data_IF_074551488609
#
_entry.id   IF_074551488609
#
_cell.length_a   1.000
_cell.length_b   1.000
_cell.length_c   1.000
_cell.angle_alpha   90.00
_cell.angle_beta   90.00
_cell.angle_gamma   90.00
#
_symmetry.space_group_name_H-M   'P 1'
#
loop_
_entity.id
_entity.type
_entity.pdbx_description
1 polymer ?
#
# COMPACT_ATOMS: atom_id res chain seq x y z
N UNK A 1 54.16 44.38 -15.76
CA UNK A 1 53.81 43.14 -14.51
C UNK A 1 52.14 42.88 -14.44
N UNK A 2 51.90 41.81 -14.32
CA UNK A 2 50.58 41.03 -14.30
C UNK A 2 49.85 41.76 -13.48
N UNK A 3 48.22 41.75 -13.88
CA UNK A 3 47.46 40.73 -13.56
C UNK A 3 45.59 41.26 -13.95
N UNK A 4 45.32 39.44 -13.95
CA UNK A 4 43.94 39.50 -14.11
C UNK A 4 43.25 40.11 -12.85
N UNK A 5 41.28 39.96 -13.49
CA UNK A 5 40.70 38.86 -13.44
C UNK A 5 39.47 39.77 -13.60
N UNK A 6 38.45 38.79 -14.35
CA UNK A 6 36.33 39.17 -14.36
C UNK A 6 36.03 39.42 -13.07
N UNK A 7 35.07 39.81 -13.08
CA UNK A 7 33.76 38.99 -12.52
C UNK A 7 32.85 39.65 -12.46
N UNK A 8 31.72 38.75 -13.05
CA UNK A 8 30.32 39.04 -13.87
C UNK A 8 29.12 38.81 -12.64
N UNK A 9 28.08 39.58 -12.56
CA UNK A 9 27.06 39.27 -12.17
C UNK A 9 25.81 40.67 -11.98
N UNK A 10 24.65 40.23 -12.85
CA UNK A 10 23.79 40.92 -13.22
C UNK A 10 22.42 40.39 -12.32
N UNK A 11 22.03 41.42 -11.65
CA UNK A 11 21.33 40.79 -10.50
C UNK A 11 20.02 41.22 -11.01
N UNK A 12 18.76 40.53 -11.97
CA UNK A 12 17.67 41.19 -12.04
C UNK A 12 16.74 40.75 -11.48
N UNK A 13 15.97 42.04 -10.64
CA UNK A 13 15.17 41.87 -9.84
C UNK A 13 13.50 42.03 -10.28
N UNK A 14 12.71 41.15 -10.75
CA UNK A 14 11.95 40.90 -11.38
C UNK A 14 10.72 40.61 -9.92
N UNK A 15 9.80 41.25 -9.81
CA UNK A 15 8.81 41.13 -8.64
C UNK A 15 7.71 40.13 -9.43
N UNK A 16 7.10 39.11 -8.98
CA UNK A 16 6.24 38.02 -9.37
C UNK A 16 5.31 37.96 -8.11
N UNK A 17 3.96 38.57 -8.30
CA UNK A 17 3.33 38.47 -7.33
C UNK A 17 2.02 37.23 -7.53
N UNK A 18 2.71 35.86 -6.95
CA UNK A 18 1.82 35.19 -6.83
C UNK A 18 0.62 35.23 -6.55
N UNK A 19 -0.21 35.00 -7.81
CA UNK A 19 -1.94 35.11 -7.91
C UNK A 19 -2.35 34.14 -8.05
N UNK A 20 -2.26 32.91 -7.16
CA UNK A 20 -2.45 31.64 -6.61
C UNK A 20 -2.77 31.62 -5.41
N UNK A 21 -3.20 32.70 -4.42
CA UNK A 21 -4.18 32.25 -3.37
C UNK A 21 -5.75 31.63 -3.84
N UNK A 22 -5.91 31.05 -3.28
CA UNK A 22 -7.76 30.40 -2.90
C UNK A 22 -8.03 29.63 -3.66
N UNK A 23 -7.93 28.18 -4.33
CA UNK A 23 -8.59 27.58 -4.13
C UNK A 23 -7.68 25.87 -4.03
N UNK A 24 -7.06 26.47 -2.46
CA UNK A 24 -6.43 24.58 -2.33
C UNK A 24 -7.95 24.20 -1.41
N UNK A 25 -9.11 23.31 -2.84
CA UNK A 25 -9.87 22.17 -2.26
C UNK A 25 -8.71 21.08 -1.45
N UNK A 26 -9.12 21.43 -0.27
CA UNK A 26 -8.24 20.74 0.83
C UNK A 26 -9.40 19.34 1.29
N UNK A 27 -8.98 18.41 -0.05
CA UNK A 27 -9.67 16.96 0.27
C UNK A 27 -8.75 17.09 1.40
N UNK A 28 -8.84 16.86 2.34
CA UNK A 28 -8.11 15.86 3.21
C UNK A 28 -8.24 14.50 3.21
N UNK A 29 -6.94 13.72 2.65
CA UNK A 29 -6.77 12.82 2.41
C UNK A 29 -6.73 11.79 4.19
N UNK A 30 -8.22 11.55 4.32
CA UNK A 30 -8.14 10.50 5.54
C UNK A 30 -8.06 9.73 5.01
N UNK A 31 -6.78 9.41 6.37
CA UNK A 31 -6.26 8.20 6.71
C UNK A 31 -7.34 7.15 6.50
N UNK A 32 -6.23 5.90 5.91
CA UNK A 32 -7.18 4.51 6.07
C UNK A 32 -7.81 4.29 7.26
N UNK A 33 -6.96 4.19 8.53
CA UNK A 33 -7.77 3.74 9.95
C UNK A 33 -9.29 4.51 10.17
N UNK A 34 -9.08 5.87 9.56
CA UNK A 34 -10.54 6.89 9.79
C UNK A 34 -11.69 6.72 8.43
N UNK A 35 -10.99 5.62 7.58
CA UNK A 35 -12.27 5.53 6.55
C UNK A 35 -13.93 4.78 7.09
N UNK A 36 -15.02 6.04 6.90
CA UNK A 36 -16.18 4.87 7.03
C UNK A 36 -16.27 3.80 5.97
N UNK A 37 -17.27 3.41 6.06
CA UNK A 37 -17.79 2.20 5.23
C UNK A 37 -18.21 2.95 3.79
N UNK A 38 -19.05 4.15 3.30
CA UNK A 38 -18.71 4.51 2.94
C UNK A 38 -17.38 5.34 1.96
N UNK A 39 -16.67 5.59 2.61
CA UNK A 39 -15.02 5.49 2.14
C UNK A 39 -14.48 4.91 1.87
N UNK A 40 -14.74 3.40 2.57
CA UNK A 40 -14.20 2.18 1.60
C UNK A 40 -15.09 2.04 0.50
N UNK A 41 -16.28 1.62 0.60
CA UNK A 41 -17.24 1.61 -0.87
C UNK A 41 -16.36 2.90 -2.04
N UNK A 42 -15.94 4.30 -1.92
CA UNK A 42 -15.62 4.95 -2.52
C UNK A 42 -14.18 5.16 -3.16
N UNK A 43 -13.48 4.41 -2.35
CA UNK A 43 -12.28 3.25 -2.60
C UNK A 43 -11.92 1.62 -3.47
N UNK A 44 -13.62 1.50 -3.65
CA UNK A 44 -13.01 -0.14 -3.88
C UNK A 44 -12.61 0.24 -5.45
N UNK A 45 -12.21 -0.92 -5.94
CA UNK A 45 -11.52 -0.67 -7.54
C UNK A 45 -12.28 -2.44 -7.35
N UNK A 46 -12.75 -2.38 -8.77
CA UNK A 46 -13.70 -4.25 -8.99
C UNK A 46 -12.48 -4.18 -10.96
N UNK A 47 -11.90 -5.02 -10.98
CA UNK A 47 -10.96 -5.38 -11.72
C UNK A 47 -11.14 -6.93 -12.66
N UNK A 48 -11.39 -6.90 -13.58
CA UNK A 48 -11.84 -7.61 -14.49
C UNK A 48 -10.55 -8.35 -15.51
N UNK A 49 -10.11 -9.16 -15.37
CA UNK A 49 -9.17 -9.55 -16.05
C UNK A 49 -9.35 -11.21 -16.98
N UNK A 50 -9.06 -11.31 -18.65
CA UNK A 50 -9.65 -12.36 -18.89
C UNK A 50 -8.47 -13.77 -18.36
N UNK A 51 -9.33 -14.75 -18.06
CA UNK A 51 -8.81 -16.24 -17.81
C UNK A 51 -7.97 -16.96 -18.85
N UNK A 52 -7.39 -17.63 -18.58
CA UNK A 52 -6.64 -18.45 -19.72
C UNK A 52 -7.48 -19.63 -20.26
N UNK A 53 -9.01 -19.90 -19.52
CA UNK A 53 -9.81 -20.52 -19.72
C UNK A 53 -10.42 -19.82 -20.58
N UNK A 54 -11.51 -20.41 -21.99
CA UNK A 54 -12.21 -19.63 -23.19
C UNK A 54 -13.67 -19.19 -21.95
N UNK A 55 -13.78 -18.69 -22.78
CA UNK A 55 -14.95 -17.73 -22.17
C UNK A 55 -15.43 -17.52 -20.52
N UNK A 56 -14.37 -17.49 -19.53
CA UNK A 56 -14.23 -17.09 -18.62
C UNK A 56 -13.22 -15.62 -18.24
N UNK A 57 -14.14 -15.10 -17.59
CA UNK A 57 -13.52 -13.61 -17.13
C UNK A 57 -13.10 -14.06 -15.06
N UNK A 58 -11.64 -13.74 -14.65
CA UNK A 58 -11.38 -13.42 -13.62
C UNK A 58 -11.71 -12.09 -12.58
N UNK A 59 -12.46 -12.21 -11.69
CA UNK A 59 -12.79 -11.04 -11.05
C UNK A 59 -12.13 -11.00 -9.64
N UNK A 60 -11.61 -10.11 -9.45
CA UNK A 60 -10.80 -9.10 -8.51
C UNK A 60 -11.43 -7.94 -7.91
N UNK A 61 -11.33 -7.87 -6.57
CA UNK A 61 -11.85 -6.66 -6.01
C UNK A 61 -10.56 -6.39 -4.94
N UNK A 62 -10.30 -5.23 -5.28
CA UNK A 62 -9.28 -4.49 -4.29
C UNK A 62 -9.77 -3.20 -3.51
N UNK A 63 -9.42 -3.01 -2.32
CA UNK A 63 -9.72 -1.47 -1.66
C UNK A 63 -8.36 -0.70 -1.87
N UNK A 64 -8.51 0.46 -2.57
CA UNK A 64 -6.71 1.41 -2.45
C UNK A 64 -6.42 0.15 -3.17
N UNK A 65 -6.02 -0.23 -4.47
CA UNK A 65 -5.44 -1.32 -4.91
C UNK A 65 -4.27 -2.16 -4.41
N UNK A 66 -4.52 -1.85 -3.14
CA UNK A 66 -3.18 -3.17 -2.49
C UNK A 66 -4.01 -4.38 -1.61
N UNK A 67 -5.36 -4.14 -1.56
CA UNK A 67 -5.61 -5.14 -0.24
C UNK A 67 -6.91 -5.83 -0.83
N UNK A 68 -6.56 -7.41 -1.86
CA UNK A 68 -7.70 -8.26 -1.55
C UNK A 68 -9.46 -8.19 -0.83
N UNK A 69 -10.26 -8.28 -1.72
CA UNK A 69 -11.31 -8.92 -1.15
C UNK A 69 -11.66 -10.29 -1.16
N UNK A 70 -12.36 -11.21 -0.41
CA UNK A 70 -12.67 -12.21 -0.03
C UNK A 70 -13.94 -12.85 -0.58
N UNK A 71 -14.21 -11.92 -2.24
CA UNK A 71 -15.76 -12.35 -2.45
C UNK A 71 -16.79 -13.29 -2.58
N UNK A 72 -16.30 -14.65 -2.03
CA UNK A 72 -16.91 -16.00 -2.40
C UNK A 72 -16.12 -17.04 -1.73
N UNK A 73 -16.35 -17.88 -0.91
CA UNK A 73 -16.14 -19.17 -0.36
C UNK A 73 -14.62 -18.69 -0.13
N UNK A 74 -14.31 -17.51 0.71
CA UNK A 74 -13.26 -17.00 1.28
C UNK A 74 -12.01 -16.86 0.25
N UNK A 75 -12.26 -16.90 -0.89
CA UNK A 75 -11.00 -16.82 -2.53
C UNK A 75 -11.27 -15.31 -2.95
N UNK A 76 -9.89 -14.17 -3.44
CA UNK A 76 -9.96 -13.12 -3.53
C UNK A 76 -10.16 -12.83 -5.03
N UNK A 77 -10.26 -13.82 -5.41
CA UNK A 77 -10.32 -13.47 -7.20
C UNK A 77 -11.57 -14.38 -7.38
N UNK A 78 -12.44 -14.45 -8.24
CA UNK A 78 -13.96 -15.45 -8.41
C UNK A 78 -13.78 -15.23 -10.09
N UNK A 79 -13.82 -16.88 -10.48
CA UNK A 79 -14.24 -16.97 -12.13
C UNK A 79 -15.67 -16.69 -12.15
N UNK A 80 -16.13 -16.29 -13.11
CA UNK A 80 -17.53 -15.72 -13.30
C UNK A 80 -17.31 -16.39 -15.13
N UNK A 81 -18.12 -17.03 -15.33
CA UNK A 81 -18.29 -16.91 -17.19
C UNK A 81 -18.83 -15.79 -18.23
N UNK A 82 -18.21 -15.53 -18.86
CA UNK A 82 -18.22 -14.39 -20.06
C UNK A 82 -19.90 -14.20 -20.42
N UNK A 83 -20.58 -12.69 -19.94
CA UNK A 83 -21.91 -12.92 -20.18
C UNK A 83 -22.69 -13.35 -19.00
N UNK A 84 -22.17 -14.02 -17.84
CA UNK A 84 -23.14 -14.45 -17.07
C UNK A 84 -24.05 -13.42 -16.20
N UNK A 85 -22.91 -12.05 -15.94
CA UNK A 85 -23.43 -10.95 -15.06
C UNK A 85 -22.46 -9.72 -15.80
N UNK A 86 -23.21 -8.88 -15.71
CA UNK A 86 -22.62 -7.77 -16.31
C UNK A 86 -21.95 -6.93 -15.11
N UNK A 87 -20.95 -5.84 -16.02
CA UNK A 87 -19.96 -5.68 -14.68
C UNK A 87 -20.45 -4.72 -13.90
N UNK A 88 -21.54 -4.02 -14.17
CA UNK A 88 -22.68 -3.37 -13.36
C UNK A 88 -23.52 -3.86 -11.78
N UNK A 89 -23.53 -5.28 -12.22
CA UNK A 89 -24.55 -5.97 -11.63
C UNK A 89 -23.21 -6.58 -10.22
N UNK A 90 -22.08 -7.16 -10.51
CA UNK A 90 -21.03 -7.55 -10.17
C UNK A 90 -20.80 -6.20 -9.01
N UNK A 91 -20.59 -5.55 -9.49
CA UNK A 91 -20.22 -3.84 -8.69
C UNK A 91 -21.20 -3.35 -7.52
N UNK A 92 -22.73 -3.62 -8.19
CA UNK A 92 -23.52 -3.68 -6.80
C UNK A 92 -23.27 -4.67 -5.35
N UNK A 93 -23.37 -6.20 -6.44
CA UNK A 93 -22.93 -7.18 -4.83
C UNK A 93 -21.78 -6.85 -4.33
N UNK A 94 -20.86 -6.56 -4.83
CA UNK A 94 -19.67 -6.10 -4.28
C UNK A 94 -20.10 -4.93 -3.45
N UNK A 95 -20.69 -3.99 -3.39
CA UNK A 95 -21.00 -3.04 -2.77
C UNK A 95 -21.90 -3.00 -1.87
N UNK A 96 -22.73 -3.96 -1.58
CA UNK A 96 -23.54 -4.51 -0.61
C UNK A 96 -23.10 -5.55 0.18
N UNK A 97 -21.65 -5.59 -0.06
CA UNK A 97 -20.73 -6.64 0.80
C UNK A 97 -20.07 -6.35 2.03
N UNK A 98 -20.93 -5.41 2.64
CA UNK A 98 -20.45 -4.78 4.12
C UNK A 98 -19.34 -4.95 5.02
N UNK A 99 -19.66 -6.05 5.58
CA UNK A 99 -18.77 -7.21 6.37
C UNK A 99 -17.42 -7.03 5.61
N UNK A 100 -17.69 -7.27 4.30
CA UNK A 100 -16.53 -7.94 4.05
C UNK A 100 -15.40 -6.79 3.02
N UNK A 101 -16.23 -5.56 2.83
CA UNK A 101 -15.30 -4.11 3.31
C UNK A 101 -14.16 -4.05 3.98
N UNK A 102 -15.52 -4.39 5.02
CA UNK A 102 -14.80 -3.73 6.75
C UNK A 102 -13.64 -4.64 7.34
N UNK A 103 -13.57 -6.25 6.67
CA UNK A 103 -12.58 -7.08 6.83
C UNK A 103 -11.60 -6.65 6.10
N UNK A 104 -11.66 -6.09 5.14
CA UNK A 104 -10.67 -5.86 3.94
C UNK A 104 -10.26 -4.40 4.41
N UNK A 105 -10.79 -3.19 5.25
CA UNK A 105 -10.11 -2.35 5.93
C UNK A 105 -9.05 -2.56 6.93
N UNK A 106 -9.64 -3.38 8.14
CA UNK A 106 -8.82 -3.68 8.69
C UNK A 106 -7.37 -4.36 8.21
N UNK A 107 -7.79 -5.61 7.24
CA UNK A 107 -6.13 -5.84 6.61
C UNK A 107 -5.13 -4.69 6.45
N UNK A 108 -5.92 -3.76 5.62
CA UNK A 108 -5.43 -2.43 4.84
C UNK A 108 -4.46 -1.69 6.11
N UNK A 109 -5.19 -1.16 6.98
CA UNK A 109 -4.45 -1.17 8.46
C UNK A 109 -3.65 -1.50 8.93
N UNK A 110 -3.50 -3.14 8.95
CA UNK A 110 -2.69 -4.22 9.72
C UNK A 110 -1.22 -4.43 8.62
N UNK A 111 -1.79 -3.89 7.56
CA UNK A 111 -0.53 -4.21 6.19
C UNK A 111 0.34 -3.11 6.26
N UNK A 112 -0.72 -1.43 6.41
CA UNK A 112 0.21 -0.55 6.38
C UNK A 112 1.08 -0.18 7.84
N UNK A 113 0.00 -0.50 9.02
CA UNK A 113 1.20 -0.77 10.22
C UNK A 113 2.30 -1.26 10.33
N UNK A 114 2.50 -2.58 9.65
CA UNK A 114 3.74 -3.55 9.14
C UNK A 114 4.47 -2.95 8.36
N UNK A 115 4.03 -1.95 7.11
CA UNK A 115 5.05 -1.39 6.35
C UNK A 115 5.75 -0.53 7.38
N UNK A 116 5.26 0.55 7.71
CA UNK A 116 5.35 1.18 8.67
C UNK A 116 7.14 0.82 9.68
N UNK A 117 6.56 -0.04 10.58
CA UNK A 117 7.17 -0.99 11.10
C UNK A 117 8.56 -1.50 10.44
N UNK A 118 8.45 -1.81 9.42
CA UNK A 118 9.43 -2.60 8.47
C UNK A 118 10.68 -1.42 7.89
N UNK A 119 9.95 -0.48 8.09
CA UNK A 119 10.93 1.18 7.29
C UNK A 119 11.51 1.35 8.55
N UNK A 120 10.68 1.54 9.90
CA UNK A 120 11.72 2.42 10.53
C UNK A 120 12.76 1.42 11.10
N UNK A 121 12.67 -0.33 11.54
CA UNK A 121 13.68 -1.20 11.80
C UNK A 121 14.64 -0.76 10.22
N UNK A 122 14.55 -1.03 9.36
CA UNK A 122 15.47 -0.61 7.97
C UNK A 122 16.19 0.48 8.29
N UNK A 123 15.60 1.85 8.69
CA UNK A 123 15.93 2.88 8.62
C UNK A 123 17.05 2.87 9.96
N UNK A 124 16.44 1.79 11.33
CA UNK A 124 17.51 2.15 12.20
C UNK A 124 18.87 1.29 12.49
N UNK A 125 18.63 0.08 11.25
CA UNK A 125 19.67 -0.88 10.64
C UNK A 125 20.55 -0.21 9.99
N UNK A 126 20.53 1.14 8.97
CA UNK A 126 21.01 1.75 7.96
C UNK A 126 21.76 3.20 9.13
N UNK A 127 21.32 3.63 10.24
CA UNK A 127 21.74 4.98 10.78
C UNK A 127 22.81 3.96 12.01
N UNK A 128 22.97 3.18 12.43
CA UNK A 128 23.61 2.24 13.25
C UNK A 128 23.21 2.06 14.71
N UNK A 129 22.14 2.54 14.30
CA UNK A 129 21.19 2.16 15.91
C UNK A 129 21.04 0.67 15.54
N UNK A 130 21.71 -0.29 15.77
CA UNK A 130 21.32 -1.62 15.92
C UNK A 130 20.82 -2.09 17.08
N UNK A 131 19.67 -2.51 17.10
CA UNK A 131 19.20 -2.95 18.25
C UNK A 131 19.96 -4.65 18.83
N UNK A 132 19.98 -3.83 20.19
CA UNK A 132 21.06 -5.34 21.20
C UNK A 132 20.64 -6.80 20.70
N UNK A 133 21.86 -6.87 20.13
CA UNK A 133 21.33 -8.72 19.70
C UNK A 133 21.09 -9.34 21.17
N UNK A 134 19.66 -10.00 20.73
CA UNK A 134 19.34 -10.70 22.37
C UNK A 134 20.65 -11.60 22.90
N UNK A 135 20.80 -11.63 23.89
CA UNK A 135 21.68 -12.86 24.53
C UNK A 135 20.85 -13.34 24.69
N UNK A 136 21.33 -14.29 23.82
CA UNK A 136 21.25 -16.29 23.94
C UNK A 136 21.74 -16.15 24.84
N UNK A 137 21.25 -16.61 26.54
CA UNK A 137 22.06 -17.18 27.43
C UNK A 137 22.09 -18.39 26.82
N UNK A 138 23.06 -18.54 26.61
CA UNK A 138 24.29 -20.51 26.98
C UNK A 138 23.75 -21.28 27.92
N UNK A 139 22.15 -21.59 27.75
CA UNK A 139 22.35 -22.60 28.72
C UNK A 139 23.02 -23.33 28.34
N UNK A 140 24.32 -24.51 28.78
CA UNK A 140 25.25 -24.84 28.08
C UNK A 140 24.56 -26.38 28.17
N UNK A 141 23.81 -26.55 27.27
CA UNK A 141 23.66 -28.02 26.69
C UNK A 141 24.38 -28.46 25.37
N UNK A 142 25.74 -29.09 26.24
CA UNK A 142 26.23 -30.16 25.37
C UNK A 142 25.35 -30.75 24.04
N UNK A 143 25.37 -30.98 22.88
CA UNK A 143 24.69 -31.67 22.14
C UNK A 143 25.59 -32.79 22.08
N UNK A 144 24.91 -33.79 22.10
CA UNK A 144 26.10 -35.33 21.52
C UNK A 144 26.29 -35.18 20.42
N UNK A 145 27.59 -35.40 20.02
CA UNK A 145 28.10 -35.21 18.83
C UNK A 145 27.96 -36.59 18.11
N UNK A 146 27.62 -37.08 16.84
CA UNK A 146 26.99 -38.10 16.15
C UNK A 146 28.39 -38.88 16.31
N UNK A 147 27.94 -40.58 16.07
CA UNK A 147 29.53 -41.28 15.97
C UNK A 147 29.91 -40.78 14.70
N UNK A 148 31.00 -40.74 14.40
CA UNK A 148 31.86 -40.71 12.88
C UNK A 148 32.10 -41.88 12.50
N UNK A 149 31.35 -42.08 11.25
CA UNK A 149 31.56 -43.62 10.45
C UNK A 149 32.88 -43.72 9.94
#
# INVERSE_FOLDING_TARGET
MNNLNNDSATNNVFSSINLFDDVAVTNEHKSPSDWTLEDCKSNLQVIFKESKIKDVIDVSVRLQGLTLLKLQNNKTVVQIKNGALSKAEVLERVSGADDMILEAKERLVASLKKAKTSRETTYKRNTGDRPAKPKIEEDGQEYPQPPYS
#
